data_IF_429536223917
#
_entry.id   IF_429536223917
#
_cell.length_a   1.000
_cell.length_b   1.000
_cell.length_c   1.000
_cell.angle_alpha   90.00
_cell.angle_beta   90.00
_cell.angle_gamma   90.00
#
_symmetry.space_group_name_H-M   'P 1'
#
loop_
_entity.id
_entity.type
_entity.pdbx_description
1 polymer ?
#
# COMPACT_ATOMS: atom_id res chain seq x y z
N UNK A 1 -15.72 -9.93 6.84
CA UNK A 1 -14.76 -10.91 5.48
C UNK A 1 -14.53 -10.29 4.42
N UNK A 2 -15.65 -9.44 3.73
CA UNK A 2 -15.85 -8.75 2.33
C UNK A 2 -14.25 -7.95 1.90
N UNK A 3 -14.10 -7.12 3.28
CA UNK A 3 -12.56 -6.57 3.00
C UNK A 3 -11.67 -7.34 3.36
N UNK A 4 -11.66 -8.32 3.53
CA UNK A 4 -10.35 -9.06 4.14
C UNK A 4 -9.91 -9.59 2.32
N UNK A 5 -11.44 -10.10 1.60
CA UNK A 5 -11.40 -10.34 0.06
C UNK A 5 -10.55 -9.33 -1.03
N UNK A 6 -11.16 -7.82 -0.77
CA UNK A 6 -10.11 -7.06 -1.46
C UNK A 6 -8.10 -6.59 -1.40
N UNK A 7 -8.24 -7.24 0.22
CA UNK A 7 -6.49 -7.26 0.87
C UNK A 7 -5.74 -7.54 -0.23
N UNK A 8 -5.94 -8.67 -1.37
CA UNK A 8 -4.98 -9.28 -2.15
C UNK A 8 -4.61 -8.11 -3.14
N UNK A 9 -5.45 -7.09 -3.84
CA UNK A 9 -6.00 -6.50 -4.49
C UNK A 9 -4.99 -5.20 -4.52
N UNK A 10 -4.68 -4.84 -2.87
CA UNK A 10 -4.06 -3.60 -2.54
C UNK A 10 -2.71 -4.16 -2.38
N UNK A 11 -2.34 -5.47 -1.79
CA UNK A 11 -0.78 -5.51 -1.48
C UNK A 11 -0.22 -5.70 -3.00
N UNK A 12 -0.84 -6.27 -4.15
CA UNK A 12 -0.33 -6.17 -5.68
C UNK A 12 -0.24 -5.16 -6.08
N UNK A 13 -1.05 -4.11 -5.64
CA UNK A 13 -0.92 -2.52 -6.55
C UNK A 13 0.38 -1.90 -5.53
N UNK A 14 0.18 -2.24 -4.13
CA UNK A 14 1.73 -1.78 -3.16
C UNK A 14 3.14 -2.32 -3.90
N UNK A 15 2.86 -3.28 -4.57
CA UNK A 15 3.99 -4.15 -5.15
C UNK A 15 4.46 -3.46 -6.64
N UNK A 16 3.32 -3.50 -7.39
CA UNK A 16 3.49 -2.82 -8.85
C UNK A 16 3.84 -1.20 -8.16
N UNK A 17 3.51 -0.22 -7.62
CA UNK A 17 3.81 0.70 -7.18
C UNK A 17 5.56 0.58 -6.99
N UNK A 18 5.91 -0.40 -6.39
CA UNK A 18 7.09 -0.14 -5.97
C UNK A 18 8.20 -0.84 -6.59
N UNK A 19 7.91 -1.85 -7.65
CA UNK A 19 8.66 -1.99 -9.04
C UNK A 19 8.71 -0.87 -9.71
N UNK A 20 7.33 0.00 -9.93
CA UNK A 20 7.77 1.13 -10.97
C UNK A 20 8.51 1.77 -10.23
N UNK A 21 8.22 2.23 -9.02
CA UNK A 21 8.97 3.40 -8.55
C UNK A 21 10.55 2.91 -8.09
N UNK A 22 10.85 1.63 -8.29
CA UNK A 22 12.29 1.15 -8.35
C UNK A 22 12.79 1.44 -10.06
N UNK A 23 11.86 1.77 -10.69
CA UNK A 23 12.41 1.88 -12.42
C UNK A 23 12.30 3.32 -12.66
N UNK A 24 11.80 4.35 -12.05
CA UNK A 24 11.52 5.46 -12.45
C UNK A 24 12.34 6.73 -11.65
N UNK A 25 12.64 5.81 -9.91
CA UNK A 25 13.37 6.59 -9.09
C UNK A 25 14.53 5.92 -8.28
N UNK A 26 14.89 4.85 -9.39
CA UNK A 26 15.93 3.88 -8.91
C UNK A 26 17.62 4.52 -8.89
N UNK A 27 17.92 3.93 -7.95
CA UNK A 27 19.31 4.09 -7.58
C UNK A 27 20.39 4.40 -8.80
N UNK A 28 19.75 4.05 -10.20
CA UNK A 28 20.41 4.32 -11.17
C UNK A 28 20.15 5.89 -11.27
N UNK A 29 18.85 6.72 -11.34
CA UNK A 29 18.33 7.41 -11.75
C UNK A 29 19.23 8.89 -10.51
N UNK A 30 18.94 8.44 -9.67
CA UNK A 30 19.89 8.64 -8.58
C UNK A 30 21.47 9.36 -8.56
N UNK A 31 21.99 8.38 -8.94
CA UNK A 31 23.63 8.50 -9.33
C UNK A 31 23.70 9.35 -10.55
N UNK A 32 22.76 9.31 -11.63
CA UNK A 32 22.95 9.94 -13.00
C UNK A 32 22.35 11.77 -12.72
N UNK A 33 21.65 11.67 -12.02
CA UNK A 33 21.49 13.50 -11.54
C UNK A 33 20.13 13.51 -12.38
N UNK A 34 19.75 12.87 -12.81
CA UNK A 34 18.02 13.25 -14.04
C UNK A 34 17.29 13.30 -12.74
N UNK A 35 16.89 14.37 -13.18
CA UNK A 35 15.41 14.56 -12.47
C UNK A 35 14.42 13.73 -13.29
N UNK A 36 13.20 13.40 -12.36
CA UNK A 36 11.97 12.14 -12.93
C UNK A 36 11.82 12.72 -14.42
N UNK A 37 11.46 14.21 -14.06
CA UNK A 37 10.52 15.06 -15.50
C UNK A 37 11.94 15.29 -16.31
N UNK A 38 13.19 15.41 -16.46
CA UNK A 38 13.96 15.37 -17.91
C UNK A 38 14.11 14.01 -18.55
N UNK A 39 13.89 13.13 -17.46
CA UNK A 39 14.25 11.56 -18.27
C UNK A 39 13.04 11.25 -19.19
N UNK A 40 12.32 12.46 -19.36
CA UNK A 40 11.37 12.25 -20.94
C UNK A 40 10.33 10.68 -20.38
N UNK A 41 10.40 10.24 -19.76
CA UNK A 41 9.80 9.14 -19.48
C UNK A 41 8.27 9.02 -18.43
N UNK A 42 7.30 10.00 -19.10
CA UNK A 42 6.42 10.34 -18.74
C UNK A 42 5.43 8.99 -19.35
N UNK A 43 4.43 8.48 -18.48
CA UNK A 43 3.89 7.63 -18.86
C UNK A 43 2.31 7.90 -19.83
N UNK A 44 1.98 7.45 -20.50
CA UNK A 44 0.44 7.96 -20.96
C UNK A 44 -0.47 8.03 -19.86
N UNK A 45 -1.31 9.29 -20.22
CA UNK A 45 -2.03 10.07 -19.40
C UNK A 45 -3.42 8.84 -18.37
N UNK A 46 -3.86 7.95 -19.41
CA UNK A 46 -4.67 6.70 -18.57
C UNK A 46 -4.22 6.11 -17.62
N UNK A 47 -2.44 6.11 -17.48
CA UNK A 47 -2.18 5.75 -16.58
C UNK A 47 -2.17 5.97 -15.69
N UNK A 48 -2.20 7.80 -15.38
CA UNK A 48 -1.98 8.34 -14.52
C UNK A 48 -3.36 8.37 -13.59
N UNK A 49 -4.46 8.58 -14.66
CA UNK A 49 -5.85 8.24 -13.93
C UNK A 49 -6.00 6.73 -13.04
N UNK A 50 -5.32 6.15 -13.75
CA UNK A 50 -5.07 4.75 -12.86
C UNK A 50 -4.72 4.72 -11.62
N UNK A 51 -3.23 5.40 -11.83
CA UNK A 51 -2.54 5.24 -10.21
C UNK A 51 -3.27 5.93 -9.48
N UNK A 52 -3.73 7.54 -9.64
CA UNK A 52 -4.21 8.49 -9.02
C UNK A 52 -5.48 7.55 -8.32
N UNK A 53 -6.54 7.05 -9.32
CA UNK A 53 -7.80 6.61 -9.39
C UNK A 53 -7.21 5.27 -8.00
N UNK A 54 -6.22 4.49 -8.17
CA UNK A 54 -5.94 3.28 -7.10
C UNK A 54 -5.53 3.85 -5.92
N UNK A 55 -4.89 4.84 -5.61
CA UNK A 55 -4.51 5.38 -4.88
C UNK A 55 -5.23 5.95 -4.02
N UNK A 56 -6.38 6.53 -4.56
CA UNK A 56 -7.39 7.48 -3.76
C UNK A 56 -8.48 5.88 -3.23
N UNK A 57 -8.54 5.23 -4.15
CA UNK A 57 -9.65 4.17 -3.47
C UNK A 57 -9.02 3.50 -2.60
N UNK A 58 -7.71 3.09 -2.31
CA UNK A 58 -6.97 2.51 -1.56
C UNK A 58 -6.75 3.42 0.11
N UNK A 59 -7.01 4.53 0.01
CA UNK A 59 -7.30 5.43 1.16
C UNK A 59 -8.17 5.84 1.45
N UNK A 60 -9.27 5.40 1.04
CA UNK A 60 -10.82 5.06 1.05
C UNK A 60 -10.89 3.79 1.64
N UNK A 61 -10.56 3.13 1.21
CA UNK A 61 -10.61 1.40 1.62
C UNK A 61 -9.98 1.85 3.32
N UNK A 62 -8.56 1.80 3.62
CA UNK A 62 -8.27 2.19 5.14
C UNK A 62 -8.83 3.02 5.89
N UNK A 63 -9.96 4.25 5.18
CA UNK A 63 -10.65 4.52 6.34
C UNK A 63 -12.12 4.15 6.56
N UNK A 64 -12.28 3.18 5.45
CA UNK A 64 -13.27 1.83 5.96
C UNK A 64 -13.17 1.06 7.25
N UNK A 65 -11.51 0.46 6.71
CA UNK A 65 -10.62 -0.31 7.61
C UNK A 65 -10.97 0.32 9.30
N UNK A 66 -11.01 1.74 9.46
CA UNK A 66 -10.69 2.16 10.23
C UNK A 66 -12.43 2.11 11.29
N UNK A 67 -13.34 2.04 10.24
CA UNK A 67 -14.59 1.99 11.30
C UNK A 67 -15.24 0.73 11.03
N UNK A 68 -14.15 -0.59 11.17
CA UNK A 68 -14.59 -2.24 10.47
C UNK A 68 -13.92 -2.56 12.17
N UNK A 69 -15.15 -3.23 12.86
CA UNK A 69 -14.17 -3.82 14.20
C UNK A 69 -13.23 -4.70 14.04
N UNK A 70 -13.33 -4.95 13.10
CA UNK A 70 -11.98 -6.38 12.78
C UNK A 70 -11.15 -5.89 12.16
N UNK A 71 -11.07 -4.57 11.66
CA UNK A 71 -9.74 -3.90 10.70
C UNK A 71 -9.44 -2.64 11.72
N UNK A 72 -10.11 -2.16 12.19
CA UNK A 72 -9.72 -0.57 12.73
C UNK A 72 -8.65 -0.10 13.12
N UNK A 73 -7.63 -1.37 14.08
CA UNK A 73 -6.44 -0.97 14.21
C UNK A 73 -5.14 -1.01 12.92
N UNK A 74 -5.59 -2.04 12.41
CA UNK A 74 -4.50 -2.33 11.07
C UNK A 74 -4.61 -0.81 10.01
N UNK A 75 -6.09 -1.08 10.29
CA UNK A 75 -6.65 0.69 8.95
C UNK A 75 -5.93 2.03 9.42
N UNK A 76 -5.98 2.36 10.77
CA UNK A 76 -5.47 3.22 11.38
C UNK A 76 -3.96 3.76 11.56
N UNK A 77 -3.21 2.24 11.90
CA UNK A 77 -2.22 2.42 11.63
C UNK A 77 -1.27 2.47 10.21
N UNK A 78 -2.35 1.80 9.03
CA UNK A 78 -1.61 1.85 7.65
C UNK A 78 -1.94 3.49 7.51
N UNK A 79 -3.20 4.34 8.12
CA UNK A 79 -3.12 5.93 7.93
C UNK A 79 -2.12 6.70 8.16
N UNK A 80 -1.62 6.18 9.43
CA UNK A 80 -0.45 6.92 10.05
C UNK A 80 0.80 6.33 9.46
N UNK A 81 1.23 5.56 8.81
CA UNK A 81 2.37 5.18 8.10
C UNK A 81 2.23 5.49 6.73
N UNK A 82 0.64 6.38 6.04
CA UNK A 82 1.01 6.82 4.82
C UNK A 82 1.01 8.19 5.15
N UNK A 83 0.53 8.73 6.02
CA UNK A 83 1.05 10.52 6.14
C UNK A 83 2.59 10.78 7.27
N UNK A 84 2.84 9.86 7.57
CA UNK A 84 4.65 9.46 7.89
C UNK A 84 5.14 9.43 6.57
N UNK A 85 4.95 8.53 5.67
CA UNK A 85 5.51 8.16 4.27
C UNK A 85 5.64 9.62 3.22
N UNK A 86 4.55 10.52 3.46
CA UNK A 86 4.49 11.76 2.69
C UNK A 86 4.93 12.80 3.47
N UNK A 87 4.96 12.91 4.84
CA UNK A 87 5.96 13.79 5.55
C UNK A 87 7.39 13.85 5.66
N UNK A 88 7.79 12.56 5.81
CA UNK A 88 9.10 12.34 5.39
C UNK A 88 9.71 12.62 3.96
N UNK A 89 8.93 12.30 2.82
CA UNK A 89 9.03 12.57 1.26
C UNK A 89 9.36 13.80 1.12
N UNK A 90 8.38 14.97 1.86
CA UNK A 90 8.63 16.12 1.76
C UNK A 90 9.72 16.46 1.90
N UNK A 91 10.09 16.48 2.98
CA UNK A 91 11.50 16.90 4.38
C UNK A 91 12.60 16.15 3.34
N UNK A 92 12.60 14.95 3.55
CA UNK A 92 13.72 14.47 2.62
C UNK A 92 14.06 14.14 1.55
N UNK A 93 15.64 14.79 1.24
CA UNK A 93 15.69 14.44 -0.64
C UNK A 93 15.18 13.45 -1.48
N UNK A 94 14.94 13.31 -2.50
CA UNK A 94 14.76 12.60 -3.65
C UNK A 94 15.68 11.48 -3.50
N UNK A 95 16.60 11.24 -3.11
CA UNK A 95 18.09 10.26 -2.55
C UNK A 95 17.23 8.87 -1.67
N UNK A 96 15.88 9.38 -0.74
CA UNK A 96 15.60 8.44 0.29
C UNK A 96 14.27 8.29 0.07
N UNK A 97 13.57 8.59 -1.42
CA UNK A 97 12.22 8.26 -1.54
C UNK A 97 11.89 7.17 -1.63
N UNK A 98 12.35 6.46 -2.60
CA UNK A 98 12.44 4.89 -2.91
C UNK A 98 12.56 4.03 -1.35
N UNK A 99 13.69 4.38 -0.67
CA UNK A 99 13.53 3.53 1.01
C UNK A 99 12.39 3.51 1.42
N UNK A 100 11.72 5.36 1.52
CA UNK A 100 10.75 5.77 2.56
C UNK A 100 9.37 4.89 1.61
N UNK A 101 9.13 4.67 0.15
CA UNK A 101 8.46 3.92 -0.29
C UNK A 101 8.23 2.52 -0.09
N UNK A 102 9.13 1.99 -0.23
CA UNK A 102 9.75 0.50 0.49
C UNK A 102 8.85 0.40 2.05
N UNK A 103 9.42 1.52 2.65
CA UNK A 103 9.28 1.09 3.80
C UNK A 103 7.46 1.39 4.41
N UNK A 104 7.07 2.30 3.17
CA UNK A 104 5.56 2.63 3.86
C UNK A 104 5.02 1.45 3.15
N UNK A 105 5.28 1.14 1.92
CA UNK A 105 4.44 -0.37 1.10
C UNK A 105 4.74 -1.57 2.19
N UNK A 106 5.88 -1.63 2.74
CA UNK A 106 5.96 -2.79 3.46
C UNK A 106 5.21 -3.59 4.80
N UNK A 107 5.01 -1.86 5.83
CA UNK A 107 4.34 -2.18 7.26
C UNK A 107 2.47 -2.06 6.28
N UNK A 108 2.47 -1.62 5.19
CA UNK A 108 0.94 -1.68 4.81
C UNK A 108 0.45 -2.93 4.38
N UNK A 109 1.29 -3.27 3.71
CA UNK A 109 1.21 -4.67 3.11
C UNK A 109 1.50 -6.30 4.20
N UNK A 110 2.39 -6.06 5.33
CA UNK A 110 2.24 -6.60 6.16
C UNK A 110 1.07 -6.04 6.94
N UNK A 111 0.58 -5.65 7.24
CA UNK A 111 -0.76 -5.07 8.25
C UNK A 111 -2.09 -5.49 7.22
N UNK A 112 -2.06 -5.77 6.06
CA UNK A 112 -2.84 -6.03 5.32
C UNK A 112 -3.32 -7.71 5.46
N UNK A 113 -1.39 -8.38 5.34
CA UNK A 113 -1.60 -9.69 5.66
C UNK A 113 -2.45 -10.07 7.03
N UNK A 114 -1.57 -9.18 7.83
CA UNK A 114 -2.19 -9.49 9.09
C UNK A 114 -3.40 -9.33 9.35
N UNK A 115 -4.47 -8.50 8.97
CA UNK A 115 -5.73 -8.33 8.45
C UNK A 115 -6.22 -9.54 8.02
N UNK A 116 -6.14 -10.19 6.95
CA UNK A 116 -6.42 -11.24 6.15
C UNK A 116 -6.50 -12.68 7.46
N UNK A 117 -5.33 -12.70 7.77
CA UNK A 117 -5.24 -13.86 8.84
C UNK A 117 -5.79 -13.44 9.55
N UNK A 118 -6.40 -12.83 10.57
CA UNK A 118 -7.07 -12.45 11.60
C UNK A 118 -8.44 -12.37 11.84
N UNK A 119 -8.93 -11.88 9.99
CA UNK A 119 -10.36 -12.44 10.03
C UNK A 119 -10.32 -14.17 9.57
N UNK A 120 -9.68 -14.89 8.76
CA UNK A 120 -9.83 -16.07 9.16
C UNK A 120 -9.64 -16.96 9.75
N UNK A 121 -8.58 -16.41 10.86
CA UNK A 121 -8.69 -17.26 12.24
C UNK A 121 -9.55 -16.89 12.99
N UNK A 122 -10.41 -15.87 13.19
CA UNK A 122 -11.41 -15.36 13.52
C UNK A 122 -12.71 -16.24 13.15
N UNK A 123 -12.93 -15.94 12.06
CA UNK A 123 -14.21 -17.20 11.67
C UNK A 123 -14.24 -18.44 11.77
N UNK A 124 -12.86 -19.13 11.92
CA UNK A 124 -12.70 -20.15 12.15
C UNK A 124 -12.76 -20.71 13.32
N UNK A 125 -12.68 -20.09 14.45
CA UNK A 125 -13.04 -20.45 15.97
C UNK A 125 -14.95 -20.25 16.21
N UNK A 126 -15.97 -19.92 15.18
CA UNK A 126 -16.99 -19.94 15.25
C UNK A 126 -17.95 -20.74 14.31
N UNK A 127 -17.21 -21.36 13.64
CA UNK A 127 -17.96 -22.36 13.06
C UNK A 127 -18.01 -23.69 13.73
N UNK A 128 -19.44 -24.41 13.76
CA UNK A 128 -19.94 -25.32 14.36
C UNK A 128 -19.25 -26.40 14.22
N UNK A 129 -18.84 -27.44 15.31
CA UNK A 129 -18.45 -28.62 15.35
C UNK A 129 -18.82 -29.30 14.03
N UNK A 130 -19.81 -29.89 13.40
CA UNK A 130 -20.53 -30.26 12.33
C UNK A 130 -19.69 -29.78 10.84
N UNK A 131 -18.76 -29.00 11.02
CA UNK A 131 -17.59 -28.85 9.98
C UNK A 131 -16.66 -30.09 9.87
N UNK A 132 -16.09 -30.03 11.29
CA UNK A 132 -15.26 -31.03 11.57
C UNK A 132 -15.20 -32.58 10.80
N UNK A 133 -16.44 -32.83 10.19
CA UNK A 133 -16.56 -34.29 9.76
C UNK A 133 -16.40 -34.49 8.22
#
# INVERSE_FOLDING_TARGET
MFLALIAPVFIIFDLVQLVIAERYIGIKQIRDGLHPLESGKVGPAWMAVIWVGGAFAYKVYMLILVFSPQGALQGFIMLLATLAGFAFRRTLGLKYALVILTLEASVRMGLLVNFMISVFLWEGRYLPPSFYQ
#
